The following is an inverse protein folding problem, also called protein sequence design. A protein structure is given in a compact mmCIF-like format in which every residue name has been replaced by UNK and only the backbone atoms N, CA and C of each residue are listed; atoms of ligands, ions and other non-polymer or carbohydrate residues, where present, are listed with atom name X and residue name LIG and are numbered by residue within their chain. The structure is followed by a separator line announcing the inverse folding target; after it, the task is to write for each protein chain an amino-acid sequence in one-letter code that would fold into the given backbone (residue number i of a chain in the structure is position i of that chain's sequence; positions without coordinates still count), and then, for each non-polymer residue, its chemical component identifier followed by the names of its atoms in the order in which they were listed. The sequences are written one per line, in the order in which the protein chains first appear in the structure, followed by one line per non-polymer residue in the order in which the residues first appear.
data_IF_126904351489
#
_entry.id   IF_126904351489
#
_cell.length_a   1.000
_cell.length_b   1.000
_cell.length_c   1.000
_cell.angle_alpha   90.00
_cell.angle_beta   90.00
_cell.angle_gamma   90.00
#
_symmetry.space_group_name_H-M   'P 1'
#
loop_
_entity.id
_entity.type
_entity.pdbx_description
1 polymer ?
#
# COMPACT_ATOMS: atom_id res chain seq x y z
N UNK A 1 8.59 -12.59 -22.52
CA UNK A 1 7.32 -11.97 -22.33
C UNK A 1 7.72 -10.60 -21.61
N UNK A 2 6.34 -9.62 -22.12
CA UNK A 2 6.74 -8.74 -21.15
C UNK A 2 6.68 -7.95 -19.71
N UNK A 3 7.47 -7.72 -19.42
CA UNK A 3 7.10 -7.83 -17.61
C UNK A 3 6.21 -7.01 -17.62
N UNK A 4 5.04 -7.37 -16.73
CA UNK A 4 4.24 -6.51 -16.19
C UNK A 4 4.19 -4.84 -15.64
N UNK A 5 3.92 -4.21 -15.30
CA UNK A 5 4.57 -2.93 -14.74
C UNK A 5 3.13 -2.29 -14.49
N UNK A 6 2.14 -3.18 -13.98
CA UNK A 6 0.57 -2.58 -13.23
C UNK A 6 1.53 -2.89 -12.05
N UNK A 7 1.10 -2.24 -11.06
CA UNK A 7 1.64 -1.81 -9.33
C UNK A 7 -0.24 -1.56 -8.62
N UNK A 8 -0.89 -2.20 -7.70
CA UNK A 8 -1.90 -1.56 -7.24
C UNK A 8 -1.51 -0.76 -6.05
N UNK A 9 -2.33 0.05 -6.05
CA UNK A 9 -1.94 1.59 -5.13
C UNK A 9 -3.85 1.25 -4.08
N UNK A 10 -3.49 0.54 -2.54
CA UNK A 10 -4.27 1.01 -1.32
C UNK A 10 -4.12 2.24 -0.97
N UNK A 11 -5.27 2.55 -0.44
CA UNK A 11 -5.13 4.16 0.07
C UNK A 11 -6.28 4.32 0.74
N UNK A 12 -6.17 4.88 1.98
CA UNK A 12 -7.44 5.33 2.65
C UNK A 12 -7.91 7.09 2.73
N UNK A 13 -7.98 7.62 3.32
CA UNK A 13 -8.52 9.42 3.15
C UNK A 13 -7.44 10.03 2.84
N UNK A 14 -6.11 9.67 2.68
CA UNK A 14 -4.70 10.65 2.60
C UNK A 14 -4.88 10.50 0.96
N UNK A 15 -5.95 11.85 0.24
CA UNK A 15 -5.62 11.54 -1.12
C UNK A 15 -4.21 12.20 -2.03
N UNK A 16 -3.75 13.54 -0.80
CA UNK A 16 -2.41 14.00 -1.01
C UNK A 16 -1.41 12.99 -1.74
N UNK A 17 -1.02 12.05 -0.57
CA UNK A 17 -0.47 10.60 -0.30
C UNK A 17 -0.06 9.71 -1.73
N UNK A 18 -1.48 9.28 -1.97
CA UNK A 18 -2.04 8.64 -3.09
C UNK A 18 -1.47 9.19 -4.38
N UNK A 19 -1.86 10.05 -4.88
CA UNK A 19 -1.13 10.87 -5.61
C UNK A 19 0.47 11.16 -5.99
N UNK A 20 1.24 11.54 -4.68
CA UNK A 20 2.43 11.76 -4.81
C UNK A 20 3.26 10.00 -4.68
N UNK A 21 2.54 8.94 -4.18
CA UNK A 21 2.81 7.78 -4.21
C UNK A 21 2.71 7.03 -6.24
N UNK A 22 1.69 7.30 -6.80
CA UNK A 22 1.21 7.15 -8.11
C UNK A 22 2.14 7.88 -8.95
N UNK A 23 2.44 9.23 -8.65
CA UNK A 23 3.40 10.10 -9.37
C UNK A 23 4.79 9.54 -9.46
N UNK A 24 5.12 9.22 -8.43
CA UNK A 24 6.29 7.87 -8.09
C UNK A 24 6.30 6.85 -9.20
N UNK A 25 5.51 6.18 -8.57
CA UNK A 25 5.05 4.63 -9.90
C UNK A 25 5.40 5.18 -11.17
N UNK A 26 4.67 6.22 -11.30
CA UNK A 26 4.74 6.61 -13.13
C UNK A 26 6.12 6.55 -13.35
N UNK A 27 6.70 7.88 -12.72
CA UNK A 27 8.34 7.53 -13.09
C UNK A 27 9.16 6.53 -12.38
N UNK A 28 8.96 6.31 -12.21
CA UNK A 28 9.50 4.54 -12.31
C UNK A 28 9.34 4.00 -13.74
N UNK A 29 8.50 4.13 -14.49
CA UNK A 29 7.76 3.58 -15.62
C UNK A 29 7.20 2.31 -15.10
N UNK A 30 6.26 2.27 -14.23
CA UNK A 30 5.09 1.94 -13.55
C UNK A 30 3.93 2.08 -14.16
N UNK A 31 2.49 1.35 -14.07
CA UNK A 31 1.27 1.88 -13.79
C UNK A 31 0.60 1.28 -12.92
N UNK A 32 0.61 2.47 -11.97
CA UNK A 32 -0.37 2.93 -10.79
C UNK A 32 -1.63 2.51 -11.14
N UNK A 33 -2.43 1.16 -9.97
CA UNK A 33 -3.54 1.16 -10.08
C UNK A 33 -4.42 1.55 -9.11
N UNK A 34 -4.93 2.55 -8.98
CA UNK A 34 -5.41 2.80 -7.66
C UNK A 34 -7.22 2.41 -7.98
N UNK A 35 -7.50 1.00 -7.12
CA UNK A 35 -8.45 0.28 -6.53
C UNK A 35 -9.69 1.31 -6.62
N UNK A 36 -9.93 2.52 -5.79
CA UNK A 36 -10.64 3.61 -5.35
C UNK A 36 -11.29 4.13 -6.83
N UNK A 37 -9.96 3.97 -7.52
CA UNK A 37 -10.65 5.33 -9.27
C UNK A 37 -10.80 4.38 -10.33
N UNK A 38 -10.79 2.38 -9.96
CA UNK A 38 -11.55 2.10 -11.27
C UNK A 38 -13.26 1.83 -11.06
N UNK A 39 -13.64 1.61 -11.93
CA UNK A 39 -15.37 1.85 -11.96
C UNK A 39 -15.58 1.00 -11.06
N UNK A 40 -16.47 1.74 -10.24
CA UNK A 40 -16.95 0.68 -8.83
C UNK A 40 -18.28 -0.56 -9.90
N UNK A 41 -18.80 -0.23 -10.64
CA UNK A 41 -20.33 -0.70 -11.02
C UNK A 41 -20.41 -1.67 -10.30
N UNK A 42 -20.61 -1.83 -8.87
CA UNK A 42 -21.04 -3.09 -8.05
C UNK A 42 -19.81 -4.01 -7.96
N UNK A 43 -18.50 -3.90 -8.35
CA UNK A 43 -17.68 -4.43 -8.03
C UNK A 43 -16.82 -4.78 -6.99
N UNK A 44 -16.48 -5.57 -6.44
CA UNK A 44 -15.74 -6.20 -5.39
C UNK A 44 -14.13 -5.73 -4.98
N UNK A 45 -14.07 -6.38 -4.46
CA UNK A 45 -11.93 -5.80 -4.50
C UNK A 45 -11.51 -7.42 -5.63
N UNK A 46 -12.45 -8.70 -5.11
CA UNK A 46 -11.61 -9.47 -5.81
C UNK A 46 -11.82 -9.55 -7.30
N UNK A 47 -12.87 -8.97 -7.75
CA UNK A 47 -13.44 -8.77 -9.10
C UNK A 47 -12.49 -7.67 -9.83
N UNK A 48 -12.04 -6.75 -9.03
CA UNK A 48 -11.31 -4.98 -9.53
C UNK A 48 -10.11 -5.92 -9.99
N UNK A 49 -9.40 -6.88 -8.79
CA UNK A 49 -8.12 -7.23 -8.46
C UNK A 49 -8.34 -8.52 -10.07
N UNK A 50 -8.96 -9.40 -10.36
CA UNK A 50 -9.03 -10.25 -11.51
C UNK A 50 -8.82 -9.15 -12.70
N UNK A 51 -9.78 -8.42 -12.75
CA UNK A 51 -9.73 -7.39 -14.34
C UNK A 51 -8.53 -6.89 -14.12
N UNK A 52 -7.38 -6.70 -13.61
CA UNK A 52 -5.97 -6.63 -13.22
C UNK A 52 -5.12 -7.35 -12.80
N UNK A 53 -5.50 -9.05 -13.35
CA UNK A 53 -4.49 -10.10 -12.58
C UNK A 53 -3.18 -10.49 -13.29
N UNK A 54 -3.14 -9.35 -14.34
CA UNK A 54 -1.14 -8.76 -14.70
C UNK A 54 -0.78 -8.26 -13.95
N UNK A 55 -1.06 -7.07 -12.66
CA UNK A 55 -0.31 -6.78 -11.80
C UNK A 55 0.10 -7.59 -10.69
N UNK A 56 1.66 -7.51 -10.12
CA UNK A 56 2.47 -7.92 -10.29
C UNK A 56 2.92 -7.80 -8.60
N UNK A 57 2.33 -6.17 -8.22
CA UNK A 57 2.53 -5.84 -6.74
C UNK A 57 1.87 -4.64 -6.44
N UNK A 58 1.88 -4.70 -5.29
CA UNK A 58 1.12 -3.77 -4.40
C UNK A 58 1.83 -2.85 -3.47
N UNK A 59 1.61 -1.51 -3.55
CA UNK A 59 1.96 -0.62 -2.37
C UNK A 59 0.41 -0.70 -1.53
N UNK A 60 0.76 -0.52 0.07
CA UNK A 60 -0.37 -0.14 0.57
C UNK A 60 0.07 0.87 1.50
N UNK A 61 -1.16 1.71 1.45
CA UNK A 61 -0.52 3.43 2.28
C UNK A 61 -1.46 3.02 3.64
N UNK A 62 -0.67 2.99 4.80
CA UNK A 62 -1.14 3.04 5.82
C UNK A 62 -1.07 4.44 6.79
N UNK A 63 -2.45 5.29 6.25
CA UNK A 63 -2.57 6.43 7.10
C UNK A 63 -3.48 6.12 8.11
N UNK A 64 -3.28 7.95 9.19
CA UNK A 64 -3.82 7.62 10.69
C UNK A 64 -5.38 8.11 9.87
N UNK A 65 -6.37 7.65 9.39
CA UNK A 65 -7.51 7.47 8.87
C UNK A 65 -9.06 7.30 10.24
N UNK A 66 -8.43 6.57 11.01
CA UNK A 66 -9.43 5.92 12.03
C UNK A 66 -8.68 5.69 13.43
N UNK A 67 -9.37 5.49 14.68
CA UNK A 67 -8.68 6.01 16.02
C UNK A 67 -9.40 4.30 16.59
N UNK A 68 -8.39 3.75 17.51
CA UNK A 68 -9.43 2.33 18.21
C UNK A 68 -8.58 1.80 19.24
N UNK A 69 -8.68 1.14 19.95
CA UNK A 69 -8.65 0.60 20.95
C UNK A 69 -8.91 -0.55 21.57
N UNK A 70 -8.76 -1.56 22.56
CA UNK A 70 -9.73 -2.92 22.98
C UNK A 70 -11.08 -2.33 23.77
N UNK A 71 -12.33 -2.80 23.73
CA UNK A 71 -13.35 -2.17 23.90
C UNK A 71 -13.02 -2.84 25.89
N UNK A 72 -14.06 -2.17 26.55
CA UNK A 72 -14.26 -0.83 26.57
C UNK A 72 -13.13 -0.02 26.69
N UNK A 73 -12.85 1.70 25.84
CA UNK A 73 -12.39 2.12 26.31
C UNK A 73 -11.90 2.57 27.96
N UNK A 74 -10.70 2.51 28.18
CA UNK A 74 -10.28 3.41 29.80
C UNK A 74 -10.53 5.04 29.62
N UNK A 75 -9.95 4.98 28.66
CA UNK A 75 -9.79 6.64 28.13
C UNK A 75 -9.71 7.05 26.81
N UNK A 76 -9.79 8.47 26.42
CA UNK A 76 -9.23 8.93 24.81
C UNK A 76 -8.14 8.70 24.46
N UNK A 77 -7.14 9.20 25.33
CA UNK A 77 -5.61 8.67 25.60
C UNK A 77 -5.51 7.41 25.26
N UNK A 78 -6.22 6.31 25.44
CA UNK A 78 -6.06 4.81 24.84
C UNK A 78 -6.22 4.92 23.37
N UNK A 79 -7.05 5.43 22.86
CA UNK A 79 -7.17 5.25 21.30
C UNK A 79 -5.86 5.73 20.65
N UNK A 80 -5.81 4.74 19.50
CA UNK A 80 -4.46 4.67 18.56
C UNK A 80 -4.89 4.83 16.97
N UNK A 81 -4.04 5.51 16.37
CA UNK A 81 -4.42 5.92 15.07
C UNK A 81 -4.04 4.59 14.68
N UNK A 82 -4.91 4.74 13.56
CA UNK A 82 -4.74 3.47 12.49
C UNK A 82 -5.00 3.26 10.96
N UNK A 83 -5.08 2.68 10.19
CA UNK A 83 -5.34 2.84 8.86
C UNK A 83 -7.01 2.49 8.96
N UNK A 84 -7.55 3.12 7.95
CA UNK A 84 -9.23 2.45 7.60
C UNK A 84 -9.04 0.70 7.56
N UNK A 85 -10.13 0.69 8.13
CA UNK A 85 -10.41 -1.21 7.95
C UNK A 85 -10.05 -1.68 6.88
N UNK A 86 -10.82 -1.05 5.74
CA UNK A 86 -11.39 -1.40 4.80
C UNK A 86 -9.66 -1.88 3.87
N UNK A 87 -9.02 -0.81 4.16
CA UNK A 87 -6.98 -0.87 3.78
C UNK A 87 -6.32 -1.93 4.78
N UNK A 88 -6.79 -2.41 5.60
CA UNK A 88 -6.22 -3.65 6.28
C UNK A 88 -6.47 -4.40 6.13
N UNK A 89 -7.88 -5.19 5.50
CA UNK A 89 -8.78 -6.13 4.37
C UNK A 89 -7.95 -6.37 3.49
N UNK A 90 -7.83 -5.33 2.50
CA UNK A 90 -7.11 -4.91 1.48
C UNK A 90 -5.76 -5.40 1.40
N UNK A 91 -5.04 -4.97 2.47
CA UNK A 91 -3.77 -5.49 2.76
C UNK A 91 -3.51 -6.94 3.30
N UNK A 92 -4.16 -7.65 3.55
CA UNK A 92 -4.28 -9.07 3.63
C UNK A 92 -4.43 -9.55 2.68
N UNK A 93 -5.71 -9.48 1.94
CA UNK A 93 -6.22 -9.96 0.20
C UNK A 93 -4.66 -9.89 -0.48
N UNK A 94 -3.75 -8.64 -0.74
CA UNK A 94 -3.12 -8.78 -1.46
C UNK A 94 -1.91 -9.59 -1.33
N UNK A 95 -1.47 -9.74 0.39
CA UNK A 95 -0.75 -10.20 0.85
C UNK A 95 -0.90 -11.82 0.12
N UNK A 96 -2.14 -12.21 0.73
CA UNK A 96 -2.63 -13.87 0.23
C UNK A 96 -2.66 -14.10 -1.56
N UNK A 97 -2.51 -12.96 -1.97
CA UNK A 97 -2.75 -13.32 -3.94
C UNK A 97 -1.75 -12.82 -4.41
N UNK A 98 -0.65 -11.94 -3.93
CA UNK A 98 0.68 -11.86 -4.95
C UNK A 98 1.50 -12.07 -3.84
N UNK A 99 1.88 -12.86 -2.78
CA UNK A 99 2.77 -13.12 -1.59
C UNK A 99 3.04 -11.57 -1.02
N UNK A 100 3.93 -12.30 0.36
CA UNK A 100 4.11 -10.96 1.14
C UNK A 100 5.67 -10.62 0.32
N UNK A 101 6.42 -10.85 -0.21
CA UNK A 101 7.58 -10.09 -1.28
C UNK A 101 7.09 -9.26 -2.15
N UNK A 102 6.08 -9.06 -2.72
CA UNK A 102 4.75 -8.51 -3.87
C UNK A 102 3.85 -7.15 -3.02
N UNK A 103 4.12 -7.47 -1.71
CA UNK A 103 3.07 -6.53 -0.92
C UNK A 103 4.42 -5.03 -0.09
N UNK A 104 4.43 -3.84 -0.60
CA UNK A 104 5.12 -3.59 0.52
C UNK A 104 4.19 -2.33 1.20
N UNK A 105 3.96 -2.14 2.77
CA UNK A 105 3.11 -1.04 2.95
C UNK A 105 4.27 0.08 3.48
N UNK A 106 3.49 1.16 3.13
CA UNK A 106 3.85 2.49 3.14
C UNK A 106 3.16 2.73 5.03
N UNK A 107 4.11 3.10 5.58
CA UNK A 107 3.42 3.77 6.68
C UNK A 107 3.97 4.79 7.91
N UNK A 108 2.29 5.33 7.70
CA UNK A 108 2.79 6.62 8.55
C UNK A 108 3.34 6.58 9.90
N UNK A 109 3.79 8.28 10.27
CA UNK A 109 4.05 7.98 11.57
C UNK A 109 3.01 7.70 13.26
N UNK A 110 3.37 7.08 13.60
CA UNK A 110 2.22 6.76 14.80
C UNK A 110 1.18 6.00 14.59
N UNK A 111 1.23 4.97 13.28
CA UNK A 111 0.08 4.37 12.94
C UNK A 111 0.22 3.08 13.71
N UNK A 112 -1.06 2.37 14.39
CA UNK A 112 -1.01 1.28 14.65
C UNK A 112 -0.66 0.40 13.82
N UNK A 113 0.11 -1.09 13.45
CA UNK A 113 -0.41 -1.98 12.82
C UNK A 113 -0.64 -3.28 13.73
N UNK A 114 -1.89 -4.08 12.52
CA UNK A 114 -1.47 -5.39 13.54
C UNK A 114 -0.84 -6.29 13.80
N UNK A 115 -1.09 -7.18 14.77
CA UNK A 115 0.12 -7.68 15.61
C UNK A 115 0.57 -8.92 14.11
N UNK A 116 0.05 -9.39 13.38
CA UNK A 116 -0.44 -10.79 12.85
C UNK A 116 0.45 -9.97 11.71
N UNK A 117 0.85 -8.69 11.32
CA UNK A 117 1.48 -8.12 10.53
C UNK A 117 2.83 -8.36 10.36
N UNK A 118 3.39 -8.48 11.72
CA UNK A 118 4.51 -7.66 12.26
C UNK A 118 5.70 -8.60 11.58
N UNK A 119 5.37 -9.36 10.85
CA UNK A 119 6.52 -10.67 10.09
C UNK A 119 7.10 -9.79 8.77
N UNK A 120 5.72 -9.13 8.49
CA UNK A 120 5.39 -8.16 6.91
C UNK A 120 6.76 -7.54 6.87
N UNK A 121 7.05 -6.92 5.46
CA UNK A 121 8.35 -5.58 5.55
C UNK A 121 7.67 -4.39 5.07
N UNK A 122 7.67 -3.57 6.17
CA UNK A 122 6.81 -1.94 5.88
C UNK A 122 7.84 -0.68 5.36
N UNK A 123 7.85 0.12 5.04
CA UNK A 123 8.89 1.30 4.96
C UNK A 123 8.18 2.41 5.57
N UNK A 124 8.71 3.10 6.85
CA UNK A 124 8.10 4.11 7.09
C UNK A 124 7.97 5.55 5.99
N UNK A 125 6.92 6.22 6.29
CA UNK A 125 6.98 7.18 5.61
C UNK A 125 7.31 8.27 6.13
N UNK A 126 8.95 8.90 5.83
CA UNK A 126 9.52 9.71 6.37
C UNK A 126 8.91 11.54 5.09
N UNK A 127 9.39 12.74 6.12
CA UNK A 127 9.24 13.49 5.44
C UNK A 127 10.25 14.02 4.24
N UNK A 128 11.81 13.22 4.42
CA UNK A 128 13.00 13.84 3.88
C UNK A 128 12.68 12.88 2.52
N UNK A 129 11.89 11.92 2.24
CA UNK A 129 11.87 10.79 0.62
C UNK A 129 12.44 10.14 1.00
N UNK A 130 13.40 9.43 2.09
CA UNK A 130 13.79 8.34 1.99
C UNK A 130 13.02 7.11 2.00
N UNK A 131 12.05 7.13 1.98
CA UNK A 131 10.83 6.10 1.46
C UNK A 131 11.13 5.75 -0.14
N UNK A 132 10.84 6.39 -0.96
CA UNK A 132 10.97 6.23 -2.15
C UNK A 132 11.74 5.20 -2.77
N UNK A 133 13.72 5.39 -2.30
CA UNK A 133 14.24 4.63 -2.50
C UNK A 133 14.31 3.12 -1.41
N UNK A 134 13.33 3.04 -0.84
CA UNK A 134 13.61 2.00 0.11
C UNK A 134 12.41 1.34 -0.58
N UNK A 135 11.18 1.75 -1.03
CA UNK A 135 10.12 1.32 -1.95
C UNK A 135 10.74 0.83 -3.12
N UNK A 136 11.64 1.64 -3.99
CA UNK A 136 11.89 1.07 -4.84
C UNK A 136 13.24 -0.39 -5.02
N UNK A 137 13.85 -0.46 -3.89
CA UNK A 137 14.09 -1.95 -3.65
C UNK A 137 13.39 -2.98 -3.41
N UNK A 138 12.26 -2.49 -2.57
CA UNK A 138 10.92 -3.58 -2.19
C UNK A 138 10.48 -3.73 -4.15
N UNK A 139 10.29 -3.01 -4.38
CA UNK A 139 9.51 -3.36 -5.97
C UNK A 139 10.77 -4.27 -6.55
N UNK A 140 11.78 -4.23 -6.25
CA UNK A 140 13.14 -5.20 -7.21
C UNK A 140 13.36 -5.93 -6.35
N UNK A 141 13.31 -6.25 -5.18
CA UNK A 141 13.20 -7.69 -4.64
C UNK A 141 11.58 -8.27 -5.00
N UNK A 142 10.60 -7.89 -5.09
CA UNK A 142 9.43 -8.46 -5.91
C UNK A 142 9.90 -8.73 -7.42
N UNK A 143 11.26 -8.29 -7.92
CA UNK A 143 11.36 -8.71 -9.77
C UNK A 143 10.38 -8.02 -10.62
N UNK A 144 10.31 -6.82 -9.47
CA UNK A 144 9.75 -5.39 -10.67
C UNK A 144 10.98 -4.86 -11.46
N UNK A 145 10.69 -4.89 -12.57
CA UNK A 145 11.82 -4.52 -13.62
C UNK A 145 11.67 -2.90 -13.68
N UNK A 146 12.96 -2.20 -12.98
CA UNK A 146 12.81 -0.63 -12.78
C UNK A 146 14.09 -0.21 -12.57
N UNK A 147 14.57 1.07 -13.26
CA UNK A 147 15.84 2.06 -13.08
C UNK A 147 15.80 1.94 -11.65
N UNK A 148 16.88 1.75 -10.68
CA UNK A 148 17.30 2.62 -9.95
C UNK A 148 17.82 4.22 -10.00
N UNK A 149 18.25 4.36 -10.98
CA UNK A 149 18.59 5.65 -11.09
C UNK A 149 17.06 6.67 -11.53
N UNK A 150 16.10 6.20 -11.43
CA UNK A 150 14.78 7.23 -11.61
C UNK A 150 14.31 6.75 -10.84
N UNK A 151 14.65 6.10 -9.49
CA UNK A 151 14.50 6.40 -7.70
C UNK A 151 15.24 7.44 -7.07
N UNK A 152 15.44 8.59 -7.47
CA UNK A 152 15.59 9.61 -6.95
C UNK A 152 15.32 10.74 -7.15
#
# INVERSE_FOLDING_TARGET
MASTRKVFVVHGHNNELKETVARYLTQLDLVPIILHEQASAGLTIIEKFESNSDACFSVVLLTPDDVGTLSPASSVDALKKRARQNVIFEWGFFVAKLGRRNVCALVAEGVEIPSDMNGIVYVPLDHRGAWKMLLARELKAGEVEIDLNRAI
#
